data_IF_673926429687
#
_entry.id   IF_673926429687
#
_cell.length_a   1.000
_cell.length_b   1.000
_cell.length_c   1.000
_cell.angle_alpha   90.00
_cell.angle_beta   90.00
_cell.angle_gamma   90.00
#
_symmetry.space_group_name_H-M   'P 1'
#
loop_
_entity.id
_entity.type
_entity.pdbx_description
1 polymer ?
#
# COMPACT_ATOMS: atom_id res chain seq x y z
N UNK A 1 3.69 -31.65 16.22
CA UNK A 1 3.19 -30.10 17.00
C UNK A 1 4.29 -29.48 17.22
N UNK A 2 4.09 -28.16 16.45
CA UNK A 2 5.18 -27.05 16.76
C UNK A 2 5.28 -26.43 18.07
N UNK A 3 4.09 -26.48 18.79
CA UNK A 3 4.30 -25.71 20.07
C UNK A 3 3.59 -26.73 21.30
N UNK A 4 4.43 -27.84 21.81
CA UNK A 4 4.16 -28.50 22.31
C UNK A 4 3.25 -28.34 23.96
N UNK A 5 3.46 -27.12 24.52
CA UNK A 5 3.22 -26.46 25.96
C UNK A 5 1.64 -25.25 25.23
N UNK A 6 1.53 -25.21 24.25
CA UNK A 6 0.11 -24.50 23.92
C UNK A 6 -1.07 -25.50 24.54
N UNK A 7 -1.53 -26.45 25.47
CA UNK A 7 -2.70 -26.37 25.75
C UNK A 7 -2.48 -25.96 27.47
N UNK A 8 -1.36 -25.64 27.47
CA UNK A 8 -1.09 -25.17 29.13
C UNK A 8 -0.97 -24.25 29.34
N UNK A 9 -0.42 -23.23 28.10
CA UNK A 9 0.10 -21.89 28.36
C UNK A 9 -1.00 -20.52 27.49
N UNK A 10 -1.88 -21.48 26.79
CA UNK A 10 -2.51 -20.42 26.09
C UNK A 10 -3.12 -19.91 26.94
N UNK A 11 -3.51 -18.47 26.68
CA UNK A 11 -4.57 -17.95 27.84
C UNK A 11 -6.03 -17.25 26.98
N UNK A 12 -5.58 -16.79 25.48
CA UNK A 12 -6.34 -16.13 24.61
C UNK A 12 -6.24 -15.67 23.37
N UNK A 13 -7.62 -15.19 22.63
CA UNK A 13 -6.89 -15.40 21.58
C UNK A 13 -7.99 -14.08 20.86
N UNK A 14 -7.55 -13.73 20.02
CA UNK A 14 -8.88 -13.12 18.52
C UNK A 14 -8.48 -13.26 17.11
N UNK A 15 -9.66 -12.83 16.62
CA UNK A 15 -9.31 -12.96 14.84
C UNK A 15 -9.68 -11.39 14.32
N UNK A 16 -9.54 -11.13 13.11
CA UNK A 16 -9.42 -9.79 12.80
C UNK A 16 -9.77 -10.43 10.93
N UNK A 17 -11.28 -9.64 10.74
CA UNK A 17 -11.24 -10.20 9.36
C UNK A 17 -11.17 -8.68 8.43
N UNK A 18 -10.15 -8.27 7.52
CA UNK A 18 -9.56 -6.96 7.21
C UNK A 18 -10.76 -6.97 6.59
N UNK A 19 -10.84 -7.79 5.50
CA UNK A 19 -12.15 -7.33 4.83
C UNK A 19 -13.68 -7.16 5.56
N UNK A 20 -13.65 -6.55 6.61
CA UNK A 20 -14.63 -6.51 7.05
C UNK A 20 -14.30 -5.55 7.90
N UNK A 21 -13.12 -4.82 7.81
CA UNK A 21 -12.73 -3.35 8.44
C UNK A 21 -13.08 -2.06 8.10
N UNK A 22 -14.35 -1.82 8.35
CA UNK A 22 -14.46 0.13 7.45
C UNK A 22 -13.22 0.86 6.97
N UNK A 23 -13.34 0.82 5.55
CA UNK A 23 -12.26 1.81 5.22
C UNK A 23 -11.08 0.84 4.49
N UNK A 24 -10.87 -0.54 4.89
CA UNK A 24 -9.86 -1.59 5.31
C UNK A 24 -9.95 -1.69 3.41
N UNK A 25 -11.02 -2.34 3.29
CA UNK A 25 -11.44 -3.64 2.31
C UNK A 25 -11.00 -4.78 1.85
N UNK A 26 -9.73 -5.23 2.75
CA UNK A 26 -8.67 -5.90 2.22
C UNK A 26 -7.42 -5.76 3.78
N UNK A 27 -6.46 -6.57 3.44
CA UNK A 27 -5.59 -6.97 4.21
C UNK A 27 -4.50 -5.72 3.27
N UNK A 28 -4.20 -6.22 2.20
CA UNK A 28 -3.51 -5.50 0.97
C UNK A 28 -3.61 -6.23 -0.57
N UNK A 29 -3.23 -4.86 -1.00
CA UNK A 29 -2.65 -4.96 -2.61
C UNK A 29 -2.13 -6.25 -3.05
N UNK A 30 -3.16 -7.47 -4.25
CA UNK A 30 -2.32 -8.50 -4.73
C UNK A 30 -2.35 -8.35 -6.02
N UNK A 31 -1.27 -8.07 -7.00
CA UNK A 31 -1.12 -8.48 -8.41
C UNK A 31 -0.34 -9.81 -9.29
N UNK A 32 -1.47 -10.27 -10.01
CA UNK A 32 -0.37 -11.03 -10.63
C UNK A 32 0.31 -10.78 -11.72
N UNK A 33 1.12 -11.23 -12.07
CA UNK A 33 2.13 -10.51 -13.00
C UNK A 33 1.81 -9.92 -14.13
N UNK A 34 0.56 -10.70 -15.12
CA UNK A 34 0.29 -9.76 -16.37
C UNK A 34 -0.73 -8.61 -16.15
N UNK A 35 -1.47 -8.63 -14.82
CA UNK A 35 -1.93 -7.56 -14.26
C UNK A 35 -1.29 -6.48 -14.21
N UNK A 36 -0.20 -6.34 -13.17
CA UNK A 36 1.21 -5.80 -12.91
C UNK A 36 1.61 -4.81 -13.85
N UNK A 37 2.33 -5.70 -14.80
CA UNK A 37 2.91 -5.51 -16.02
C UNK A 37 1.84 -4.75 -16.78
N UNK A 38 0.88 -4.55 -16.97
CA UNK A 38 -0.23 -3.85 -18.01
C UNK A 38 -0.47 -2.83 -17.18
N UNK A 39 -1.39 -2.51 -15.82
CA UNK A 39 -2.04 -1.60 -15.45
C UNK A 39 -1.14 -0.65 -14.72
N UNK A 40 -0.06 -1.58 -13.77
CA UNK A 40 0.67 -0.80 -12.78
C UNK A 40 1.52 0.35 -12.94
N UNK A 41 1.86 0.25 -14.13
CA UNK A 41 2.21 1.52 -14.95
C UNK A 41 1.44 2.63 -15.00
N UNK A 42 0.37 2.95 -15.34
CA UNK A 42 -1.10 3.49 -15.07
C UNK A 42 -1.51 4.07 -14.23
N UNK A 43 -0.87 3.61 -13.00
CA UNK A 43 -1.65 3.39 -11.81
C UNK A 43 -0.51 4.64 -11.17
N UNK A 44 0.28 4.54 -12.06
CA UNK A 44 1.38 5.20 -11.04
C UNK A 44 1.31 6.69 -11.80
N UNK A 45 0.89 6.68 -12.86
CA UNK A 45 0.72 8.61 -13.08
C UNK A 45 -0.40 9.03 -12.98
N UNK A 46 0.12 10.05 -12.03
CA UNK A 46 -1.14 11.32 -11.88
C UNK A 46 -2.18 11.57 -12.30
N UNK A 47 -3.24 11.86 -12.48
CA UNK A 47 -4.37 12.25 -13.14
C UNK A 47 -4.74 13.43 -12.53
N UNK A 48 -3.77 14.18 -13.72
CA UNK A 48 -4.29 16.21 -13.38
C UNK A 48 -3.71 16.38 -12.13
N UNK A 49 -4.75 16.71 -11.27
CA UNK A 49 -4.45 17.52 -10.28
C UNK A 49 -4.21 16.39 -9.25
N UNK A 50 -4.60 15.13 -9.32
CA UNK A 50 -5.33 13.33 -8.22
C UNK A 50 -3.46 12.97 -8.64
N UNK A 51 -3.02 12.49 -7.25
CA UNK A 51 -2.14 11.92 -7.14
C UNK A 51 -2.44 10.44 -6.41
N UNK A 52 -1.83 8.95 -6.82
CA UNK A 52 -2.22 8.35 -6.12
C UNK A 52 -0.88 7.78 -4.99
N UNK A 53 -1.48 7.64 -3.54
CA UNK A 53 0.32 6.89 -2.59
C UNK A 53 -0.52 5.63 -1.68
N UNK A 54 0.01 4.97 -1.42
CA UNK A 54 0.10 3.31 -0.34
C UNK A 54 0.34 2.60 -1.18
N UNK A 55 0.84 1.81 -0.51
CA UNK A 55 1.54 0.33 -0.76
C UNK A 55 1.19 -0.18 -1.95
N UNK A 56 -0.28 -0.42 -2.40
CA UNK A 56 -0.41 -0.85 -3.75
C UNK A 56 -0.29 0.18 -4.73
N UNK A 57 0.77 0.91 -4.25
CA UNK A 57 1.53 1.82 -5.46
C UNK A 57 2.91 1.55 -5.60
N UNK A 58 3.60 0.29 -5.26
CA UNK A 58 4.53 0.09 -4.65
C UNK A 58 4.93 -1.38 -5.41
N UNK A 59 6.13 -1.57 -5.56
CA UNK A 59 7.26 -2.83 -5.22
C UNK A 59 6.63 -3.73 -3.93
N UNK A 60 6.18 -2.87 -2.78
CA UNK A 60 6.69 -3.62 -1.38
C UNK A 60 5.06 -3.70 -0.83
N UNK A 61 4.29 -4.56 -1.69
CA UNK A 61 2.78 -4.23 -1.32
C UNK A 61 2.90 -4.95 0.48
N UNK A 62 2.31 -4.87 0.84
CA UNK A 62 1.59 -5.47 2.09
C UNK A 62 2.44 -5.00 3.74
N UNK A 63 3.45 -4.03 3.05
CA UNK A 63 5.08 -3.53 4.02
C UNK A 63 4.59 -1.97 4.37
N UNK A 64 4.62 -1.33 5.14
CA UNK A 64 4.55 0.37 5.65
C UNK A 64 5.32 0.98 4.71
N UNK A 65 6.95 -0.12 4.64
CA UNK A 65 8.03 0.59 3.76
C UNK A 65 7.27 1.19 2.24
N UNK A 66 6.09 0.40 1.50
CA UNK A 66 5.71 1.02 0.28
C UNK A 66 4.82 1.72 0.71
N UNK A 67 3.67 2.10 1.74
CA UNK A 67 3.14 2.99 1.71
C UNK A 67 3.73 4.46 2.16
N UNK A 68 5.39 4.38 2.86
CA UNK A 68 6.06 5.43 2.87
C UNK A 68 7.32 5.78 1.98
N UNK A 69 7.38 4.92 1.14
CA UNK A 69 8.04 5.06 -0.29
C UNK A 69 7.42 5.87 -1.40
N UNK A 70 6.32 5.20 -1.11
CA UNK A 70 4.79 5.95 -2.07
C UNK A 70 4.96 7.32 -1.72
N UNK A 71 4.25 7.45 -0.42
CA UNK A 71 3.95 8.94 -0.23
C UNK A 71 5.51 9.74 -0.49
N UNK A 72 6.47 9.54 -0.13
CA UNK A 72 7.52 10.21 -0.95
C UNK A 72 7.56 10.73 -2.02
N UNK A 73 7.28 10.10 -2.88
CA UNK A 73 7.15 10.04 -4.54
C UNK A 73 6.12 10.56 -4.82
N UNK A 74 4.86 10.79 -4.06
CA UNK A 74 3.89 11.42 -4.25
C UNK A 74 4.31 13.13 -4.17
N UNK A 75 4.35 13.19 -2.60
CA UNK A 75 4.94 14.61 -2.35
C UNK A 75 5.96 14.95 -3.67
N UNK A 76 6.90 14.82 -3.76
CA UNK A 76 7.95 15.10 -4.42
C UNK A 76 7.59 15.44 -5.90
N UNK A 77 6.31 14.68 -6.53
CA UNK A 77 5.88 15.04 -7.82
C UNK A 77 5.15 16.29 -7.85
N UNK A 78 3.99 16.29 -6.93
CA UNK A 78 3.37 17.45 -6.66
C UNK A 78 4.62 18.68 -6.21
N UNK A 79 5.29 18.53 -5.51
CA UNK A 79 6.16 19.75 -5.09
C UNK A 79 6.94 20.39 -6.26
N UNK A 80 7.54 18.92 -7.32
CA UNK A 80 8.08 19.40 -8.65
C UNK A 80 7.20 20.27 -9.47
N UNK A 81 6.26 19.65 -9.39
CA UNK A 81 5.00 20.34 -10.60
C UNK A 81 5.09 21.71 -9.94
N UNK A 82 4.20 22.03 -8.59
CA UNK A 82 4.05 23.76 -8.09
C UNK A 82 5.36 24.22 -7.85
N UNK A 83 6.52 23.52 -8.09
CA UNK A 83 8.14 24.38 -7.74
C UNK A 83 7.88 24.72 -9.74
N UNK A 84 7.74 24.05 -10.18
CA UNK A 84 7.98 24.68 -11.75
C UNK A 84 6.64 25.97 -11.99
N UNK A 85 5.54 25.68 -11.50
CA UNK A 85 5.17 26.47 -11.66
C UNK A 85 4.98 28.15 -10.88
N UNK A 86 6.02 27.94 -10.06
CA UNK A 86 6.29 29.37 -9.45
C UNK A 86 7.80 30.04 -9.97
N UNK A 87 8.63 29.22 -10.73
CA UNK A 87 9.54 29.77 -12.00
C UNK A 87 9.28 30.81 -12.81
N UNK A 88 7.83 30.59 -13.23
CA UNK A 88 7.54 31.16 -14.80
C UNK A 88 6.93 32.15 -14.56
#
# INVERSE_FOLDING_TARGET
NIHPQYPAEFENSFSLAWHRVPYSGGGWATYDENTRKKYFPALLEPDGNVYFAGEHTTYLTAWMAGAFTSAHRAVESICARVGEYTKK
#
